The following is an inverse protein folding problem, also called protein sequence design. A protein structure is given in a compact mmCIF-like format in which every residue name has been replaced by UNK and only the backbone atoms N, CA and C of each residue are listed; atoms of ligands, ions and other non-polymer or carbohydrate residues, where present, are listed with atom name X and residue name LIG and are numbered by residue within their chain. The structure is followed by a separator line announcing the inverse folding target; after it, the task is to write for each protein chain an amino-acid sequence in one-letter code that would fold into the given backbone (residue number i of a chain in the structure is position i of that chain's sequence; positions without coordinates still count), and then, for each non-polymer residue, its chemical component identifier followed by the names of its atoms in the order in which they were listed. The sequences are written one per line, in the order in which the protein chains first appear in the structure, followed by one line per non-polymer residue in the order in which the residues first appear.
data_IF_296502180601
#
_entry.id   IF_296502180601
#
_cell.length_a   1.000
_cell.length_b   1.000
_cell.length_c   1.000
_cell.angle_alpha   90.00
_cell.angle_beta   90.00
_cell.angle_gamma   90.00
#
_symmetry.space_group_name_H-M   'P 1'
#
loop_
_entity.id
_entity.type
_entity.pdbx_description
1 polymer ?
#
# COMPACT_ATOMS: atom_id res chain seq x y z
N UNK A 1 -16.58 -13.43 -10.23
CA UNK A 1 -17.01 -12.16 -9.52
C UNK A 1 -15.84 -10.92 -10.07
N UNK A 2 -16.11 -9.78 -10.03
CA UNK A 2 -15.74 -8.84 -10.30
C UNK A 2 -14.50 -9.13 -9.70
N UNK A 3 -13.12 -8.23 -10.59
CA UNK A 3 -11.47 -8.43 -9.98
C UNK A 3 -11.48 -7.20 -9.68
N UNK A 4 -11.33 -6.60 -7.82
CA UNK A 4 -11.22 -5.78 -7.48
C UNK A 4 -9.51 -5.22 -8.16
N UNK A 5 -9.70 -3.95 -8.35
CA UNK A 5 -8.36 -3.34 -8.69
C UNK A 5 -7.70 -2.72 -7.48
N UNK A 6 -6.29 -2.29 -7.55
CA UNK A 6 -5.62 -1.85 -6.42
C UNK A 6 -5.85 -0.52 -6.93
N UNK A 7 -5.80 0.43 -5.89
CA UNK A 7 -6.35 1.98 -6.20
C UNK A 7 -4.84 2.62 -6.43
N UNK A 8 -5.46 3.83 -7.34
CA UNK A 8 -3.95 4.37 -8.43
C UNK A 8 -2.86 4.45 -7.39
N UNK A 9 -3.13 5.02 -6.38
CA UNK A 9 -2.53 5.88 -5.10
C UNK A 9 -2.84 4.71 -3.81
N UNK A 10 -1.76 4.38 -3.12
CA UNK A 10 -1.94 4.19 -1.39
C UNK A 10 -2.31 5.55 -0.67
N UNK A 11 -3.30 6.30 -1.70
CA UNK A 11 -3.64 7.75 -1.09
C UNK A 11 -2.80 8.52 -1.78
N UNK A 12 -3.71 9.95 -2.52
CA UNK A 12 -3.37 10.72 -3.51
C UNK A 12 -2.10 11.85 -2.92
N UNK A 13 -1.66 11.66 -1.43
CA UNK A 13 -0.86 12.18 -0.99
C UNK A 13 0.08 11.73 -0.78
N UNK A 14 0.02 10.39 -0.49
CA UNK A 14 0.92 9.26 -0.13
C UNK A 14 1.72 8.85 -1.23
N UNK A 15 3.21 9.66 -1.23
CA UNK A 15 4.35 9.44 -2.25
C UNK A 15 5.06 8.53 -2.00
N UNK A 16 5.90 7.51 -2.42
CA UNK A 16 7.12 6.05 -1.70
C UNK A 16 7.94 7.05 -1.77
N UNK A 17 8.13 8.41 -1.97
CA UNK A 17 9.48 9.48 -1.05
C UNK A 17 8.55 9.89 0.35
N UNK A 18 7.06 9.98 0.44
CA UNK A 18 6.65 10.45 1.58
C UNK A 18 7.03 9.06 2.61
N UNK A 19 6.31 8.13 1.90
CA UNK A 19 6.60 6.59 2.64
C UNK A 19 7.77 6.39 3.43
N UNK A 20 8.77 6.37 2.50
CA UNK A 20 10.45 6.06 2.59
C UNK A 20 10.87 7.21 3.63
N UNK A 21 10.34 8.55 3.40
CA UNK A 21 10.97 9.56 5.00
C UNK A 21 10.01 9.31 6.18
N UNK A 22 8.78 8.94 6.13
CA UNK A 22 7.74 8.40 7.24
C UNK A 22 8.79 7.17 8.23
N UNK A 23 9.09 6.24 7.30
CA UNK A 23 10.11 5.01 7.46
C UNK A 23 10.82 5.15 8.47
N UNK A 24 12.01 6.20 7.81
CA UNK A 24 13.35 6.58 8.25
C UNK A 24 12.75 7.46 9.55
N UNK A 25 12.42 8.13 10.13
CA UNK A 25 11.92 8.80 10.70
C UNK A 25 11.45 8.03 12.05
N UNK A 26 10.55 7.17 11.30
CA UNK A 26 10.09 5.95 12.54
C UNK A 26 11.26 5.11 12.92
N UNK A 27 12.11 5.02 12.14
CA UNK A 27 13.30 4.39 12.19
C UNK A 27 14.23 4.84 13.16
N UNK A 28 14.20 6.08 13.59
CA UNK A 28 15.35 7.09 14.46
C UNK A 28 16.33 6.45 14.04
N UNK A 29 16.99 6.78 12.96
CA UNK A 29 18.05 6.96 12.04
C UNK A 29 19.09 4.99 11.94
N UNK A 30 18.58 3.86 12.38
CA UNK A 30 19.08 2.80 12.81
C UNK A 30 18.60 2.12 11.13
N UNK A 31 17.68 2.45 10.36
CA UNK A 31 17.42 1.99 9.36
C UNK A 31 18.36 2.16 8.18
N UNK A 32 18.76 0.96 6.99
CA UNK A 32 19.15 1.45 6.07
C UNK A 32 17.93 1.96 4.36
N UNK A 33 18.88 3.44 4.25
CA UNK A 33 17.82 3.66 3.67
C UNK A 33 17.82 3.14 2.14
N UNK A 34 18.57 2.92 1.47
CA UNK A 34 18.53 1.74 0.42
C UNK A 34 17.71 0.45 0.63
N UNK A 35 17.59 0.10 1.58
CA UNK A 35 16.39 -1.06 1.97
C UNK A 35 15.20 -0.72 2.16
N UNK A 36 14.78 0.47 2.89
CA UNK A 36 13.49 1.35 2.59
C UNK A 36 12.78 1.54 1.41
N UNK A 37 14.25 2.07 0.26
CA UNK A 37 13.26 2.73 -0.95
C UNK A 37 13.16 1.24 -1.67
N UNK A 38 13.94 0.54 -1.67
CA UNK A 38 13.86 -1.06 -2.57
C UNK A 38 12.24 -1.65 -1.95
N UNK A 39 11.72 -1.55 -0.86
CA UNK A 39 10.78 -1.88 0.15
C UNK A 39 9.87 -1.41 -0.49
N UNK A 40 9.87 -0.11 0.15
CA UNK A 40 8.78 1.04 -0.43
C UNK A 40 8.29 0.88 -1.71
N UNK A 41 9.62 0.64 -2.93
CA UNK A 41 8.96 1.13 -4.30
C UNK A 41 8.34 -0.39 -4.85
N UNK A 42 9.05 -1.55 -4.06
CA UNK A 42 8.22 -2.65 -4.34
C UNK A 42 6.64 -3.42 -3.87
N UNK A 43 6.11 -2.76 -2.96
CA UNK A 43 4.77 -3.18 -1.86
C UNK A 43 3.64 -3.36 -3.39
N UNK A 44 3.52 -2.39 -3.55
CA UNK A 44 2.80 -2.40 -4.50
C UNK A 44 2.23 -3.68 -5.90
N UNK A 45 3.58 -3.96 -6.47
CA UNK A 45 3.72 -5.22 -7.04
C UNK A 45 3.75 -6.27 -6.64
N UNK A 46 4.36 -6.47 -5.35
CA UNK A 46 3.83 -7.39 -4.53
C UNK A 46 2.76 -7.41 -3.55
N UNK A 47 1.98 -6.68 -3.27
CA UNK A 47 0.59 -6.87 -2.62
C UNK A 47 -0.15 -7.04 -3.75
N UNK A 48 -0.32 -6.62 -5.13
CA UNK A 48 -0.89 -7.42 -6.20
C UNK A 48 -0.80 -8.77 -6.19
N UNK A 49 0.35 -9.51 -6.58
CA UNK A 49 0.68 -10.57 -6.34
C UNK A 49 -0.14 -11.70 -5.55
N UNK A 50 -0.16 -11.01 -4.03
CA UNK A 50 -0.81 -11.66 -2.94
C UNK A 50 -2.57 -11.96 -3.31
N UNK A 51 -2.75 -10.82 -4.05
CA UNK A 51 -4.43 -10.76 -4.04
C UNK A 51 -4.51 -11.49 -5.75
N UNK A 52 -3.27 -11.83 -6.22
CA UNK A 52 -3.72 -12.80 -8.04
C UNK A 52 -3.28 -14.53 -6.69
N UNK A 53 -2.98 -14.45 -5.93
CA UNK A 53 -3.05 -15.78 -5.15
C UNK A 53 -4.16 -15.81 -4.47
N UNK A 54 -4.64 -14.98 -4.40
CA UNK A 54 -5.64 -15.23 -3.84
C UNK A 54 -6.19 -15.07 -2.66
N UNK A 55 -4.91 -14.13 -1.88
CA UNK A 55 -5.08 -13.32 -0.62
C UNK A 55 -6.27 -12.86 -0.60
N UNK A 56 -7.19 -12.75 0.74
CA UNK A 56 -7.99 -11.73 0.68
C UNK A 56 -8.24 -10.63 1.37
N UNK A 57 -8.15 -9.43 0.81
CA UNK A 57 -7.70 -7.80 1.45
C UNK A 57 -9.36 -7.44 1.37
N UNK A 58 -9.46 -6.48 2.66
CA UNK A 58 -10.56 -5.72 2.46
C UNK A 58 -10.82 -4.70 1.12
N UNK A 59 -12.09 -4.90 0.72
CA UNK A 59 -12.33 -4.27 -0.11
C UNK A 59 -13.72 -2.74 0.56
N UNK A 60 -14.24 -1.99 -0.79
CA UNK A 60 -14.80 -1.08 -0.88
C UNK A 60 -15.56 -0.50 -1.71
N UNK A 61 -16.79 -0.40 -1.88
CA UNK A 61 -17.67 -0.19 -3.46
C UNK A 61 -18.06 1.04 -3.38
N UNK A 62 -17.29 1.75 -4.67
CA UNK A 62 -16.74 3.00 -4.79
C UNK A 62 -17.94 3.86 -5.36
N UNK A 63 -18.32 4.88 -5.27
CA UNK A 63 -19.67 5.39 -5.57
C UNK A 63 -20.09 5.24 -6.82
N UNK A 64 -19.00 4.71 -7.86
CA UNK A 64 -19.07 4.80 -9.22
C UNK A 64 -19.23 3.31 -9.25
N UNK A 65 -19.56 2.00 -8.22
CA UNK A 65 -19.92 0.62 -8.59
C UNK A 65 -18.65 0.27 -8.61
N UNK A 66 -17.67 0.62 -8.42
CA UNK A 66 -16.12 0.12 -9.19
C UNK A 66 -15.21 -0.39 -7.34
N UNK A 67 -15.17 -1.99 -7.20
CA UNK A 67 -14.55 -2.27 -6.23
C UNK A 67 -13.31 -2.10 -5.95
N UNK A 68 -12.66 -1.17 -4.96
CA UNK A 68 -10.90 -1.34 -4.74
C UNK A 68 -11.03 -1.42 -3.16
N UNK A 69 -9.02 -2.07 -3.27
CA UNK A 69 -8.86 -2.59 -2.10
C UNK A 69 -8.92 -1.77 -0.94
N UNK A 70 -9.15 -1.90 0.45
CA UNK A 70 -8.74 -1.00 1.85
C UNK A 70 -7.82 -1.17 2.11
N UNK A 71 -6.73 -0.43 1.85
CA UNK A 71 -5.02 -0.96 1.78
C UNK A 71 -4.51 0.23 3.09
N UNK A 72 -5.27 1.35 3.24
CA UNK A 72 -4.57 2.40 4.50
C UNK A 72 -5.03 2.79 5.38
N UNK A 73 -5.84 1.61 5.81
CA UNK A 73 -6.51 1.65 6.82
C UNK A 73 -5.41 1.02 8.01
N UNK A 74 -4.53 1.83 8.88
CA UNK A 74 -3.81 1.57 9.63
C UNK A 74 -4.85 0.98 11.14
N UNK A 75 -4.66 0.42 11.76
CA UNK A 75 -5.33 -0.65 12.84
C UNK A 75 -4.45 0.67 13.98
N UNK A 76 -5.06 1.90 14.23
CA UNK A 76 -4.90 2.94 15.40
C UNK A 76 -5.95 2.38 15.61
N UNK A 77 -5.73 2.24 17.24
CA UNK A 77 -6.41 1.94 18.44
C UNK A 77 -7.23 3.30 19.10
#
# INVERSE_FOLDING_TARGET
MPRAVLPPCLDETDSIDSHVEDTLIAGAGICDRHAVEFVASNARSCVQWLIDQGVLFDTHVQPNGEESYHLTREGGT
#
